data_IF_388664346472
#
_entry.id   IF_388664346472
#
_cell.length_a   1.000
_cell.length_b   1.000
_cell.length_c   1.000
_cell.angle_alpha   90.00
_cell.angle_beta   90.00
_cell.angle_gamma   90.00
#
_symmetry.space_group_name_H-M   'P 1'
#
loop_
_entity.id
_entity.type
_entity.pdbx_description
1 polymer ?
#
# COMPACT_ATOMS: atom_id res chain seq x y z
N UNK A 1 21.23 12.45 9.02
CA UNK A 1 19.48 12.47 8.23
C UNK A 1 19.19 10.98 7.95
N UNK A 2 18.09 10.88 7.73
CA UNK A 2 17.85 9.55 7.30
C UNK A 2 17.01 9.19 6.34
N UNK A 3 18.29 8.52 5.37
CA UNK A 3 18.03 7.84 3.88
C UNK A 3 16.89 6.48 4.27
N UNK A 4 15.89 7.17 4.98
CA UNK A 4 14.69 5.76 4.85
C UNK A 4 13.60 4.95 3.78
N UNK A 5 14.86 3.72 3.46
CA UNK A 5 14.42 3.03 2.39
C UNK A 5 13.18 2.35 2.08
N UNK A 6 11.95 3.39 1.24
CA UNK A 6 10.62 3.04 1.35
C UNK A 6 10.54 1.94 0.74
N UNK A 7 11.14 1.84 -0.52
CA UNK A 7 10.71 0.90 -1.69
C UNK A 7 12.22 -0.02 -1.87
N UNK A 8 12.22 -1.50 -1.76
CA UNK A 8 13.56 -2.02 -1.56
C UNK A 8 13.74 -2.21 -3.36
N UNK A 9 15.29 -1.54 -3.22
CA UNK A 9 15.93 -0.68 -4.59
C UNK A 9 16.36 -2.08 -5.63
N UNK A 10 16.33 -3.31 -5.33
CA UNK A 10 17.10 -4.42 -5.79
C UNK A 10 15.45 -4.96 -6.13
N UNK A 11 14.15 -4.82 -5.68
CA UNK A 11 13.39 -5.56 -5.99
C UNK A 11 12.73 -4.60 -7.45
N UNK A 12 12.54 -3.04 -7.12
CA UNK A 12 12.37 -2.34 -8.25
C UNK A 12 13.07 -1.88 -9.35
N UNK A 13 14.58 -2.41 -9.27
CA UNK A 13 15.70 -2.51 -10.39
C UNK A 13 15.33 -4.07 -11.40
N UNK A 14 15.16 -5.04 -10.42
CA UNK A 14 14.63 -6.32 -10.94
C UNK A 14 13.47 -6.11 -11.99
N UNK A 15 12.37 -5.84 -11.47
CA UNK A 15 11.49 -5.05 -12.14
C UNK A 15 10.98 -4.47 -13.38
N UNK A 16 11.84 -3.43 -13.43
CA UNK A 16 12.64 -2.47 -14.33
C UNK A 16 13.20 -3.25 -15.37
N UNK A 17 14.14 -4.06 -15.72
CA UNK A 17 14.71 -4.81 -16.06
C UNK A 17 13.99 -5.95 -17.16
N UNK A 18 13.26 -6.98 -15.92
CA UNK A 18 12.33 -7.90 -17.07
C UNK A 18 11.02 -6.59 -17.36
N UNK A 19 10.73 -5.69 -16.77
CA UNK A 19 9.47 -5.45 -17.61
C UNK A 19 9.57 -4.25 -19.00
N UNK A 20 11.19 -3.65 -18.46
CA UNK A 20 11.35 -2.87 -19.79
C UNK A 20 10.70 -1.64 -19.64
N UNK A 21 10.08 -1.31 -21.33
CA UNK A 21 9.01 -0.25 -21.74
C UNK A 21 8.03 -0.80 -20.71
N UNK A 22 7.70 -1.27 -20.02
CA UNK A 22 5.97 -1.64 -19.35
C UNK A 22 6.20 -1.33 -17.98
N UNK A 23 7.14 -1.33 -17.73
CA UNK A 23 7.49 -0.58 -16.01
C UNK A 23 6.87 0.70 -15.74
N UNK A 24 7.13 1.78 -16.62
CA UNK A 24 6.20 3.20 -16.02
C UNK A 24 4.98 2.86 -16.02
N UNK A 25 3.77 2.23 -16.65
CA UNK A 25 2.65 1.52 -16.71
C UNK A 25 2.04 1.02 -15.58
N UNK A 26 3.49 0.51 -14.85
CA UNK A 26 3.18 -1.14 -13.75
C UNK A 26 3.48 -0.14 -12.93
N UNK A 27 4.08 0.98 -13.03
CA UNK A 27 3.94 1.95 -11.45
C UNK A 27 2.69 3.08 -11.44
N UNK A 28 2.50 3.45 -12.48
CA UNK A 28 0.99 3.94 -12.92
C UNK A 28 -0.23 3.31 -12.46
N UNK A 29 -0.22 2.06 -12.45
CA UNK A 29 -1.10 1.42 -12.32
C UNK A 29 -1.34 0.69 -10.81
N UNK A 30 -0.33 0.72 -10.36
CA UNK A 30 0.24 0.73 -9.31
C UNK A 30 -0.43 1.91 -8.26
N UNK A 31 -0.23 2.62 -8.31
CA UNK A 31 -0.31 4.31 -8.03
C UNK A 31 -2.12 4.61 -8.11
N UNK A 32 -2.63 4.22 -8.85
CA UNK A 32 -4.04 4.27 -9.15
C UNK A 32 -4.98 3.35 -8.33
N UNK A 33 -4.69 1.82 -8.73
CA UNK A 33 -4.89 0.59 -7.72
C UNK A 33 -4.88 1.05 -6.25
N UNK A 34 -3.54 1.53 -5.50
CA UNK A 34 -3.55 2.04 -4.44
C UNK A 34 -4.60 2.97 -3.63
N UNK A 35 -4.84 4.15 -4.69
CA UNK A 35 -5.72 4.66 -4.28
C UNK A 35 -7.26 4.66 -4.03
N UNK A 36 -7.59 3.74 -5.32
CA UNK A 36 -8.91 3.30 -5.07
C UNK A 36 -9.03 1.96 -3.51
N UNK A 37 -7.86 1.74 -3.00
CA UNK A 37 -7.63 0.33 -2.13
C UNK A 37 -8.00 1.72 -1.04
N UNK A 38 -7.47 2.63 -0.48
CA UNK A 38 -7.21 3.69 0.74
C UNK A 38 -8.56 3.82 0.85
N UNK A 39 -9.10 4.13 -0.75
CA UNK A 39 -10.69 4.70 -0.19
C UNK A 39 -11.71 3.78 -0.03
N UNK A 40 -11.64 2.84 -0.70
CA UNK A 40 -12.27 1.44 0.27
C UNK A 40 -12.04 1.49 1.77
N UNK A 41 -10.69 1.42 2.18
CA UNK A 41 -10.36 1.01 3.30
C UNK A 41 -11.24 2.34 4.32
N UNK A 42 -10.86 3.53 3.78
CA UNK A 42 -11.77 4.46 4.34
C UNK A 42 -12.90 4.65 4.94
N UNK A 43 -13.57 4.16 3.85
CA UNK A 43 -15.43 3.65 3.42
C UNK A 43 -15.44 2.69 4.35
N UNK A 44 -15.24 1.32 4.29
CA UNK A 44 -14.93 0.44 4.94
C UNK A 44 -15.04 0.43 6.23
N UNK A 45 -14.27 1.34 6.53
CA UNK A 45 -14.04 1.49 8.34
C UNK A 45 -15.24 2.38 8.96
N UNK A 46 -15.04 3.81 8.02
CA UNK A 46 -16.28 4.92 8.31
C UNK A 46 -17.86 3.86 8.56
N UNK A 47 -17.93 2.75 7.82
CA UNK A 47 -18.88 2.18 7.55
C UNK A 47 -18.96 1.11 8.62
N UNK A 48 -18.15 0.59 8.93
CA UNK A 48 -17.73 -0.48 10.42
C UNK A 48 -17.48 -1.98 9.77
N UNK A 49 -17.68 -2.10 8.70
CA UNK A 49 -17.52 -3.27 7.57
C UNK A 49 -16.49 -3.66 7.58
N UNK A 50 -16.11 -4.64 8.95
CA UNK A 50 -14.82 -5.08 8.91
C UNK A 50 -13.80 -5.99 7.79
N UNK A 51 -15.14 -7.27 7.50
CA UNK A 51 -14.75 -7.74 6.36
C UNK A 51 -14.54 -7.00 5.21
N UNK A 52 -15.04 -5.82 4.60
CA UNK A 52 -14.80 -5.26 3.32
C UNK A 52 -13.35 -4.43 3.77
N UNK A 53 -13.30 -4.37 4.67
CA UNK A 53 -11.54 -3.44 5.16
C UNK A 53 -10.47 -4.44 5.38
N UNK A 54 -10.95 -5.90 5.99
CA UNK A 54 -10.01 -6.73 5.76
C UNK A 54 -9.78 -7.52 4.65
N UNK A 55 -10.45 -7.44 3.08
CA UNK A 55 -10.42 -7.28 2.15
C UNK A 55 -9.42 -6.57 1.33
N UNK A 56 -9.72 -5.33 1.38
CA UNK A 56 -8.86 -3.94 0.72
C UNK A 56 -7.53 -4.02 1.43
N UNK A 57 -7.70 -4.19 2.53
CA UNK A 57 -6.15 -4.20 3.13
C UNK A 57 -5.21 -5.81 2.37
N UNK A 58 -5.61 -6.70 2.66
CA UNK A 58 -5.10 -7.74 1.90
C UNK A 58 -4.76 -7.60 0.13
N UNK A 59 -5.78 -6.90 0.01
CA UNK A 59 -5.43 -7.14 -1.70
C UNK A 59 -4.29 -5.58 -2.09
N UNK A 60 -4.29 -4.69 -0.96
CA UNK A 60 -3.63 -3.63 -1.03
C UNK A 60 -1.90 -4.13 -0.43
N UNK A 61 -1.91 -5.23 0.50
CA UNK A 61 -1.05 -5.36 0.70
C UNK A 61 -0.02 -6.49 0.04
N UNK A 62 -1.20 -7.38 -0.83
CA UNK A 62 -0.14 -7.79 -2.23
C UNK A 62 0.16 -7.02 -3.49
N UNK A 63 -0.39 -5.86 -3.68
CA UNK A 63 -0.03 -4.78 -4.62
C UNK A 63 1.31 -4.01 -3.38
N UNK A 64 1.26 -3.37 -3.05
CA UNK A 64 2.87 -3.60 -1.68
C UNK A 64 4.15 -4.31 -1.79
N UNK A 65 3.77 -5.75 -1.89
CA UNK A 65 4.42 -6.41 -1.91
C UNK A 65 5.10 -6.94 -3.51
N UNK A 66 4.49 -6.87 -4.28
CA UNK A 66 4.95 -6.61 -5.68
C UNK A 66 6.20 -6.19 -6.10
N UNK A 67 5.99 -4.85 -5.50
CA UNK A 67 7.02 -3.51 -5.53
C UNK A 67 7.92 -3.25 -4.22
N UNK A 68 8.04 -4.02 -3.46
CA UNK A 68 8.82 -4.35 -2.44
C UNK A 68 8.50 -3.19 -1.31
N UNK A 69 7.43 -2.41 -1.07
CA UNK A 69 6.97 -1.69 -0.15
C UNK A 69 6.93 -2.25 1.05
N UNK A 70 7.89 -2.48 1.74
CA UNK A 70 8.22 -3.12 3.41
C UNK A 70 6.89 -3.17 4.49
N UNK A 71 7.38 -1.43 4.51
CA UNK A 71 6.93 -0.70 5.48
C UNK A 71 5.18 -0.59 5.54
N UNK A 72 4.54 -0.47 3.96
CA UNK A 72 3.62 -0.51 3.40
C UNK A 72 2.65 -1.97 3.95
N UNK A 73 3.37 -2.83 3.33
CA UNK A 73 3.00 -4.22 3.58
C UNK A 73 2.74 -4.72 5.19
N UNK A 74 3.77 -4.28 5.95
CA UNK A 74 3.86 -4.14 7.76
C UNK A 74 2.06 -3.46 8.30
N UNK A 75 2.40 -2.53 7.48
CA UNK A 75 1.18 -1.57 8.45
C UNK A 75 -0.39 -2.16 7.31
N UNK A 76 -0.56 -2.78 6.25
CA UNK A 76 -1.53 -3.42 5.60
C UNK A 76 -2.13 -5.03 6.61
N UNK A 77 -0.82 -5.49 6.69
CA UNK A 77 -0.98 -6.66 7.85
C UNK A 77 -1.75 -6.55 9.11
N UNK A 78 -1.01 -5.23 9.40
CA UNK A 78 -1.72 -4.81 10.90
C UNK A 78 -3.47 -4.78 10.98
N UNK A 79 -3.73 -3.78 9.74
CA UNK A 79 -5.26 -3.50 9.63
C UNK A 79 -5.78 -4.88 9.10
N UNK A 80 -5.30 -5.80 8.19
CA UNK A 80 -5.60 -6.97 7.99
C UNK A 80 -6.57 -8.26 9.07
N UNK A 81 -5.02 -7.87 10.30
CA UNK A 81 -5.44 -8.84 10.72
C UNK A 81 -6.57 -8.22 11.89
N UNK A 82 -6.31 -6.50 12.33
CA UNK A 82 -7.11 -6.35 13.31
C UNK A 82 -9.07 -6.00 13.13
N UNK A 83 -8.87 -6.12 12.05
CA UNK A 83 -10.57 -6.35 10.75
C UNK A 83 -10.76 -7.50 10.78
N UNK A 84 -10.16 -8.95 10.58
CA UNK A 84 -10.86 -10.02 10.84
C UNK A 84 -10.50 -10.57 11.94
N UNK A 85 -10.67 -10.22 12.53
CA UNK A 85 -10.80 -9.89 14.38
C UNK A 85 -12.04 -9.26 14.50
N UNK A 86 -11.87 -8.14 14.34
CA UNK A 86 -13.28 -7.30 14.54
C UNK A 86 -12.93 -6.11 14.93
N UNK A 87 -11.46 -6.19 15.23
CA UNK A 87 -11.49 -5.37 16.37
C UNK A 87 -10.86 -3.83 15.08
N UNK A 88 -11.86 -2.73 15.64
CA UNK A 88 -12.01 -1.61 14.62
C UNK A 88 -11.64 -0.39 15.25
N UNK A 89 -11.59 -0.57 16.64
CA UNK A 89 -11.20 0.79 17.81
C UNK A 89 -10.19 0.94 17.06
N UNK A 90 -9.25 2.70 16.94
CA UNK A 90 -8.24 2.84 16.83
C UNK A 90 -7.53 2.38 14.96
N UNK A 91 -8.07 1.88 14.74
CA UNK A 91 -7.79 1.56 12.98
C UNK A 91 -7.62 3.00 12.43
N UNK A 92 -8.68 3.76 12.76
CA UNK A 92 -8.52 5.25 12.21
C UNK A 92 -6.95 6.02 12.13
N UNK A 93 -6.46 6.06 13.21
CA UNK A 93 -4.75 6.50 12.87
C UNK A 93 -3.80 5.64 12.60
N UNK A 94 -4.01 3.92 12.33
CA UNK A 94 -3.25 3.09 11.65
C UNK A 94 -3.40 3.84 10.21
N UNK A 95 -4.80 3.89 9.49
CA UNK A 95 -5.20 4.61 8.43
C UNK A 95 -4.20 5.51 8.22
N UNK A 96 -4.44 6.20 9.11
CA UNK A 96 -4.10 7.61 8.60
C UNK A 96 -2.15 7.87 8.64
N UNK A 97 -1.55 6.80 9.05
CA UNK A 97 -0.58 6.24 9.00
C UNK A 97 0.20 5.97 7.68
N UNK A 98 -0.91 4.77 7.52
CA UNK A 98 -0.83 4.21 6.23
C UNK A 98 -0.72 5.06 4.93
N UNK A 99 -1.86 5.83 5.05
CA UNK A 99 -1.55 6.87 4.30
C UNK A 99 -0.81 7.88 4.09
N UNK A 100 0.11 8.57 4.93
CA UNK A 100 1.24 9.08 5.48
C UNK A 100 2.23 8.60 4.55
N UNK A 101 2.50 6.84 4.99
CA UNK A 101 3.57 6.43 4.07
C UNK A 101 3.36 6.40 2.63
N UNK A 102 1.95 5.90 2.34
CA UNK A 102 2.16 5.59 0.80
C UNK A 102 2.05 6.90 0.03
N UNK A 103 2.15 8.56 0.64
CA UNK A 103 2.25 9.26 0.21
C UNK A 103 3.71 9.74 -0.32
N UNK A 104 4.81 9.32 0.71
CA UNK A 104 6.03 9.56 0.64
C UNK A 104 6.40 8.09 -0.44
N UNK A 105 5.88 7.08 -0.55
CA UNK A 105 6.00 6.34 -1.65
C UNK A 105 5.68 6.43 -2.90
N UNK A 106 5.01 7.29 -3.32
CA UNK A 106 4.15 8.01 -4.01
C UNK A 106 4.83 8.55 -4.57
N UNK A 107 5.93 9.29 -3.83
CA UNK A 107 7.08 10.72 -4.18
C UNK A 107 8.20 10.06 -4.65
N UNK A 108 8.61 9.00 -4.29
CA UNK A 108 9.33 8.10 -4.72
C UNK A 108 9.43 7.67 -5.94
N UNK A 109 8.19 7.35 -6.46
CA UNK A 109 7.95 6.01 -7.64
C UNK A 109 7.42 6.47 -8.69
N UNK A 110 7.10 8.53 -8.59
CA UNK A 110 6.16 9.63 -9.67
C UNK A 110 7.57 9.47 -10.63
N UNK A 111 8.92 9.16 -10.38
CA UNK A 111 9.98 9.50 -11.57
C UNK A 111 10.24 8.15 -12.30
N UNK A 112 9.18 7.25 -12.14
CA UNK A 112 9.46 5.99 -13.15
C UNK A 112 8.05 6.23 -13.88
N UNK A 113 7.30 6.80 -13.89
CA UNK A 113 6.05 6.99 -14.40
C UNK A 113 6.31 7.44 -16.01
#
# INVERSE_FOLDING_TARGET
>A
MSDRQLIDHDTLSTLQEVMEDDFARLIETYLNDSEDRLSAMQKALASGDGEALRRAAHSFKGSCSNIGAATLVAQCQHIESAAANNRLTGLETALVSLQGEFSQVRHQLVVYQ
#
